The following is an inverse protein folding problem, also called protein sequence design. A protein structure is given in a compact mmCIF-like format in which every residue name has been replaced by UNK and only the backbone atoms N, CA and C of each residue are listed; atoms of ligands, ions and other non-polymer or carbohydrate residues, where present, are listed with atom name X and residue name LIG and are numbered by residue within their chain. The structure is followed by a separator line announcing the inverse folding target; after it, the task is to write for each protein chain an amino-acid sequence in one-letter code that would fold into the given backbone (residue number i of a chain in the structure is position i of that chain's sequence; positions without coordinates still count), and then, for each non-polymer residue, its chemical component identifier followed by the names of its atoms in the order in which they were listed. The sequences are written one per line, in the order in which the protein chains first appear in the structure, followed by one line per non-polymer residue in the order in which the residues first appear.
data_IF_381047535198
#
_entry.id   IF_381047535198
#
_cell.length_a   1.000
_cell.length_b   1.000
_cell.length_c   1.000
_cell.angle_alpha   90.00
_cell.angle_beta   90.00
_cell.angle_gamma   90.00
#
_symmetry.space_group_name_H-M   'P 1'
#
loop_
_entity.id
_entity.type
_entity.pdbx_description
1 polymer ?
#
# COMPACT_ATOMS: atom_id res chain seq x y z
N UNK A 1 3.76 -8.96 -20.63
CA UNK A 1 3.91 -7.35 -21.90
C UNK A 1 4.64 -6.46 -21.31
N UNK A 2 4.68 -6.20 -19.76
CA UNK A 2 5.44 -4.84 -19.30
C UNK A 2 6.78 -5.55 -18.59
N UNK A 3 7.02 -6.53 -18.49
CA UNK A 3 8.89 -6.81 -18.00
C UNK A 3 9.35 -5.89 -18.03
N UNK A 4 10.15 -5.46 -17.38
CA UNK A 4 11.77 -4.76 -17.85
C UNK A 4 11.80 -3.52 -18.31
N UNK A 5 10.17 -2.84 -18.18
CA UNK A 5 10.01 -1.34 -18.18
C UNK A 5 11.26 -0.38 -17.25
N UNK A 6 11.44 -1.03 -16.45
CA UNK A 6 12.82 -0.71 -15.31
C UNK A 6 13.51 -0.46 -16.02
N UNK A 7 14.23 -1.16 -16.99
CA UNK A 7 15.65 -0.78 -17.65
C UNK A 7 15.74 -0.02 -18.64
N UNK A 8 14.26 0.62 -19.38
CA UNK A 8 13.70 1.87 -20.77
C UNK A 8 13.25 2.51 -20.01
N UNK A 9 12.94 3.30 -18.57
CA UNK A 9 12.50 4.22 -18.15
C UNK A 9 12.00 4.17 -16.80
N UNK A 10 13.89 3.57 -16.00
CA UNK A 10 14.10 3.92 -14.24
C UNK A 10 13.21 5.00 -13.05
N UNK A 11 12.99 6.25 -13.64
CA UNK A 11 12.41 7.15 -13.02
C UNK A 11 10.98 6.66 -12.91
N UNK A 12 10.81 6.51 -13.81
CA UNK A 12 8.88 6.25 -14.03
C UNK A 12 8.74 5.25 -13.20
N UNK A 13 9.16 3.77 -13.89
CA UNK A 13 9.35 2.89 -12.86
C UNK A 13 9.30 3.52 -11.30
N UNK A 14 10.45 4.06 -10.80
CA UNK A 14 10.09 3.99 -9.17
C UNK A 14 9.02 5.33 -8.78
N UNK A 15 8.74 6.18 -9.18
CA UNK A 15 7.67 7.44 -9.42
C UNK A 15 6.24 5.96 -9.02
N UNK A 16 6.38 5.17 -10.22
CA UNK A 16 4.73 4.52 -10.06
C UNK A 16 5.14 3.59 -8.86
N UNK A 17 6.29 2.94 -8.62
CA UNK A 17 5.98 2.11 -7.42
C UNK A 17 6.21 3.02 -6.26
N UNK A 18 6.36 4.41 -5.92
CA UNK A 18 6.11 5.02 -4.78
C UNK A 18 4.64 5.63 -4.86
N UNK A 19 4.40 5.73 -5.58
CA UNK A 19 3.30 6.18 -6.15
C UNK A 19 2.51 5.23 -5.43
N UNK A 20 2.31 3.80 -6.14
CA UNK A 20 1.33 2.44 -5.59
C UNK A 20 1.82 2.42 -4.31
N UNK A 21 2.64 2.43 -4.03
CA UNK A 21 2.64 2.52 -2.23
C UNK A 21 1.99 3.53 -1.36
N UNK A 22 1.96 4.44 -2.17
CA UNK A 22 1.12 5.59 -1.16
C UNK A 22 -0.08 5.80 -1.70
N UNK A 23 -0.81 5.25 -2.57
CA UNK A 23 -1.84 4.50 -2.59
C UNK A 23 -2.41 3.44 -1.33
N UNK A 24 -1.41 2.81 -0.75
CA UNK A 24 -1.58 1.43 -0.17
C UNK A 24 -1.04 2.71 1.60
N UNK A 25 -0.95 3.51 1.66
CA UNK A 25 -0.60 3.83 2.71
C UNK A 25 0.72 3.42 3.47
N UNK A 26 1.99 3.28 2.58
CA UNK A 26 2.84 3.48 3.18
C UNK A 26 3.37 4.12 4.60
N UNK A 27 4.39 3.82 5.56
CA UNK A 27 4.52 4.38 6.24
C UNK A 27 5.26 5.57 6.28
N UNK A 28 5.50 7.23 6.46
CA UNK A 28 5.98 8.12 6.21
C UNK A 28 4.87 9.05 4.80
N UNK A 29 4.10 8.39 3.89
CA UNK A 29 3.70 8.74 2.75
C UNK A 29 2.04 9.57 3.27
N UNK A 30 1.75 10.64 2.70
CA UNK A 30 0.56 11.51 2.95
C UNK A 30 -0.82 11.04 3.93
N UNK A 31 -1.03 9.49 2.94
CA UNK A 31 -2.53 8.81 3.69
C UNK A 31 -2.52 8.27 4.88
N UNK A 32 -0.64 7.61 5.35
CA UNK A 32 -0.62 6.90 6.63
C UNK A 32 -1.13 7.28 7.91
N UNK A 33 -1.49 8.21 7.86
CA UNK A 33 -1.63 9.13 9.40
C UNK A 33 -3.12 8.76 9.27
N UNK A 34 -4.03 8.93 8.23
CA UNK A 34 -5.25 8.89 8.62
C UNK A 34 -6.25 7.62 8.42
N UNK A 35 -5.64 6.68 7.54
CA UNK A 35 -5.63 5.11 7.47
C UNK A 35 -5.54 4.31 8.90
N UNK A 36 -4.36 4.65 9.16
CA UNK A 36 -3.61 3.98 10.46
C UNK A 36 -4.84 4.38 11.71
N UNK A 37 -4.92 5.89 11.60
CA UNK A 37 -6.08 5.94 12.79
C UNK A 37 -7.49 5.42 12.40
N UNK A 38 -7.78 5.57 11.53
CA UNK A 38 -9.27 4.47 11.34
C UNK A 38 -8.77 3.51 11.51
N UNK A 39 -7.41 2.57 11.32
CA UNK A 39 -7.60 0.78 11.76
C UNK A 39 -7.60 0.77 13.47
N UNK A 40 -6.64 2.17 14.28
CA UNK A 40 -6.71 1.73 15.37
C UNK A 40 -8.22 2.30 16.19
N UNK A 41 -8.84 3.39 15.53
CA UNK A 41 -10.29 3.08 16.05
C UNK A 41 -11.27 1.84 15.48
N UNK A 42 -11.12 1.24 14.44
CA UNK A 42 -11.70 -0.16 14.49
C UNK A 42 -11.28 -1.17 15.05
N UNK A 43 -9.79 -1.68 15.48
CA UNK A 43 -9.51 -2.45 16.26
C UNK A 43 -9.99 -2.58 17.80
N UNK A 44 -10.46 -0.94 18.07
CA UNK A 44 -10.82 -0.44 19.64
C UNK A 44 -12.60 -0.89 19.73
N UNK A 45 -13.24 -0.96 18.50
CA UNK A 45 -14.94 -0.92 18.27
C UNK A 45 -15.07 -2.14 17.48
N UNK A 46 -14.65 -2.61 16.84
CA UNK A 46 -14.99 -4.38 15.72
C UNK A 46 -13.49 -4.77 15.40
N UNK A 47 -12.77 -5.84 16.41
CA UNK A 47 -11.33 -6.31 15.94
C UNK A 47 -11.88 -6.98 15.08
N UNK A 48 -12.92 -8.09 14.92
CA UNK A 48 -13.02 -8.77 13.61
C UNK A 48 -12.80 -7.75 12.63
N UNK A 49 -13.28 -6.60 12.15
CA UNK A 49 -13.04 -5.80 10.97
C UNK A 49 -12.32 -5.54 11.12
N UNK A 50 -11.24 -5.02 11.88
CA UNK A 50 -9.52 -4.42 12.12
C UNK A 50 -8.66 -5.62 11.76
N UNK A 51 -9.10 -6.67 11.77
CA UNK A 51 -8.36 -8.38 11.58
C UNK A 51 -8.65 -8.12 9.81
N UNK A 52 -9.57 -7.98 9.07
CA UNK A 52 -9.90 -8.23 8.06
C UNK A 52 -9.55 -7.01 7.39
N UNK A 53 -9.62 -6.12 8.04
CA UNK A 53 -8.64 -4.83 7.00
C UNK A 53 -7.58 -4.68 7.23
N UNK A 54 -6.64 -5.11 8.26
CA UNK A 54 -5.11 -5.42 8.30
C UNK A 54 -4.80 -5.82 7.64
N UNK A 55 -5.45 -7.52 6.70
CA UNK A 55 -4.93 -8.46 5.64
C UNK A 55 -5.51 -8.05 4.65
N UNK A 56 -6.49 -7.14 4.43
CA UNK A 56 -7.00 -6.02 3.15
C UNK A 56 -5.00 -4.97 2.68
N UNK A 57 -4.81 -4.75 3.72
CA UNK A 57 -3.41 -3.53 3.11
C UNK A 57 -2.39 -4.51 3.02
N UNK A 58 -2.56 -5.57 3.50
CA UNK A 58 -1.05 -6.61 3.57
C UNK A 58 -1.10 -7.16 2.08
N UNK A 59 -2.45 -7.50 1.69
CA UNK A 59 -2.40 -8.23 0.30
C UNK A 59 -1.98 -7.29 -0.91
N UNK A 60 -2.56 -5.77 -0.65
CA UNK A 60 -2.35 -4.78 -1.46
C UNK A 60 -0.92 -4.20 -1.53
N UNK A 61 -0.35 -4.56 -0.49
CA UNK A 61 0.69 -4.31 -0.75
C UNK A 61 1.68 -5.51 -1.00
N UNK A 62 1.28 -6.46 -1.19
CA UNK A 62 2.16 -7.48 -1.41
C UNK A 62 1.82 -7.61 -3.23
N UNK A 63 0.64 -7.08 -3.61
CA UNK A 63 -0.23 -7.42 -5.22
C UNK A 63 0.86 -6.19 -5.49
N UNK A 64 1.06 -5.01 -4.88
CA UNK A 64 1.85 -4.15 -5.57
C UNK A 64 3.44 -4.18 -6.08
N UNK A 65 4.15 -5.16 -4.94
CA UNK A 65 4.92 -5.68 -4.50
C UNK A 65 5.67 -6.83 -5.76
N UNK A 66 4.63 -7.67 -6.14
CA UNK A 66 4.90 -8.49 -7.63
C UNK A 66 4.48 -8.12 -8.58
N UNK A 67 3.96 -6.51 -8.43
CA UNK A 67 3.28 -6.07 -10.04
C UNK A 67 4.72 -5.27 -10.45
N UNK A 68 5.63 -4.93 -9.57
CA UNK A 68 6.76 -4.04 -10.03
C UNK A 68 7.93 -5.29 -10.55
#
# INVERSE_FOLDING_TARGET
DYGGVQKVAPVLAGTFLVGSLATLSLPGLAPFVSEFLVLVGTFTRYPVMGVIATVGIVLGALYSLVLY
#
